data_IF_630937978447
#
_entry.id   IF_630937978447
#
_cell.length_a   1.000
_cell.length_b   1.000
_cell.length_c   1.000
_cell.angle_alpha   90.00
_cell.angle_beta   90.00
_cell.angle_gamma   90.00
#
_symmetry.space_group_name_H-M   'P 1'
#
loop_
_entity.id
_entity.type
_entity.pdbx_description
1 polymer ?
#
# COMPACT_ATOMS: atom_id res chain seq x y z
N UNK A 1 -5.37 13.04 26.20
CA UNK A 1 -3.89 13.64 25.69
C UNK A 1 -3.64 13.72 24.53
N UNK A 2 -3.03 14.80 23.72
CA UNK A 2 -3.50 14.79 22.37
C UNK A 2 -2.06 13.72 21.82
N UNK A 3 -2.09 13.69 20.99
CA UNK A 3 -1.21 12.92 19.89
C UNK A 3 -0.59 13.47 18.99
N UNK A 4 -0.14 15.14 19.07
CA UNK A 4 0.54 15.91 18.07
C UNK A 4 0.06 15.50 16.35
N UNK A 5 -0.82 15.11 16.05
CA UNK A 5 -2.16 14.77 15.07
C UNK A 5 -2.49 15.86 14.31
N UNK A 6 -2.94 17.22 14.91
CA UNK A 6 -3.99 18.02 14.71
C UNK A 6 -3.24 19.40 14.02
N UNK A 7 -2.86 19.55 13.16
CA UNK A 7 -2.25 21.05 12.02
C UNK A 7 -3.18 21.39 10.60
N UNK A 8 -2.78 22.32 10.11
CA UNK A 8 -3.36 22.89 9.12
C UNK A 8 -1.98 23.29 7.67
N UNK A 9 -2.81 23.09 6.60
CA UNK A 9 -1.35 23.27 5.82
C UNK A 9 -1.32 25.00 5.83
N UNK A 10 -1.60 26.23 6.08
CA UNK A 10 -1.82 27.37 6.78
C UNK A 10 -2.84 27.82 8.18
N UNK A 11 -2.06 29.33 8.12
CA UNK A 11 -2.37 30.15 9.24
C UNK A 11 -3.77 30.55 9.39
N UNK A 12 -4.38 30.57 8.18
CA UNK A 12 -6.11 30.81 7.79
C UNK A 12 -6.78 29.29 7.22
N UNK A 13 -6.27 28.17 7.40
CA UNK A 13 -6.92 26.88 7.34
C UNK A 13 -7.32 26.35 8.89
N UNK A 14 -8.58 25.64 8.61
CA UNK A 14 -9.20 24.78 9.80
C UNK A 14 -7.95 23.86 9.65
N UNK A 15 -7.58 23.88 11.45
CA UNK A 15 -7.14 22.25 12.05
C UNK A 15 -8.04 21.12 11.53
N UNK A 16 -7.35 19.77 11.50
CA UNK A 16 -8.39 18.72 12.27
C UNK A 16 -7.25 17.51 11.98
N UNK A 17 -7.86 16.36 12.51
CA UNK A 17 -6.55 15.56 12.42
C UNK A 17 -6.11 14.93 10.74
N UNK A 18 -4.41 14.63 10.84
CA UNK A 18 -4.09 14.45 9.99
C UNK A 18 -3.61 13.29 10.09
N UNK A 19 -2.54 12.43 9.02
CA UNK A 19 -2.36 11.45 9.25
C UNK A 19 -0.40 11.90 9.42
N UNK A 20 -0.74 11.06 10.20
CA UNK A 20 1.66 11.05 10.87
C UNK A 20 2.48 10.37 9.49
N UNK A 21 3.52 10.30 9.92
CA UNK A 21 4.30 9.06 9.42
C UNK A 21 3.69 8.00 9.85
N UNK A 22 3.16 6.84 8.75
CA UNK A 22 2.85 5.73 8.76
C UNK A 22 3.14 4.46 8.34
N UNK A 23 4.31 3.98 9.05
CA UNK A 23 5.25 2.92 8.68
C UNK A 23 4.75 1.24 9.05
N UNK A 24 5.19 0.58 8.51
CA UNK A 24 5.21 -1.23 8.73
C UNK A 24 6.60 -1.18 9.06
N UNK A 25 6.70 -1.64 10.15
CA UNK A 25 8.43 -2.06 10.48
C UNK A 25 8.40 -3.85 9.65
N UNK A 26 9.56 -3.08 9.50
CA UNK A 26 10.85 -4.59 8.49
C UNK A 26 10.21 -6.28 9.30
N UNK A 27 10.62 -6.75 8.60
CA UNK A 27 10.44 -8.22 9.18
C UNK A 27 11.98 -8.45 10.52
N UNK A 28 11.32 -8.94 11.15
CA UNK A 28 12.81 -9.16 11.89
C UNK A 28 13.82 -10.71 11.56
N UNK A 29 12.99 -11.57 11.24
CA UNK A 29 14.01 -12.66 10.43
C UNK A 29 14.09 -12.36 8.82
N UNK A 30 15.75 -12.38 8.41
CA UNK A 30 15.73 -13.02 6.99
C UNK A 30 14.95 -13.41 5.97
N UNK A 31 14.74 -12.14 5.19
CA UNK A 31 13.60 -12.73 4.10
C UNK A 31 13.89 -11.76 2.84
N UNK A 32 14.02 -12.58 2.33
CA UNK A 32 14.22 -11.86 0.63
C UNK A 32 13.16 -11.69 0.18
N UNK A 33 13.18 -10.74 -1.06
CA UNK A 33 11.74 -10.75 -1.98
C UNK A 33 12.04 -11.64 -2.48
N UNK A 34 13.04 -12.37 -2.87
CA UNK A 34 13.11 -13.55 -3.74
C UNK A 34 12.14 -14.79 -3.43
N UNK A 35 13.02 -15.08 -2.00
CA UNK A 35 12.60 -15.89 -1.21
C UNK A 35 11.12 -15.88 -0.60
N UNK A 36 10.69 -14.73 -0.85
CA UNK A 36 8.77 -14.96 -0.40
C UNK A 36 8.26 -15.61 -1.91
N UNK A 37 9.12 -14.88 -3.02
CA UNK A 37 8.11 -15.17 -4.30
C UNK A 37 8.60 -16.64 -4.77
N UNK A 38 9.45 -17.10 -4.29
CA UNK A 38 9.70 -18.87 -4.78
C UNK A 38 8.40 -19.86 -3.97
N UNK A 39 8.18 -19.41 -3.15
CA UNK A 39 6.97 -19.97 -2.20
C UNK A 39 5.47 -19.55 -2.65
N UNK A 40 5.27 -18.83 -3.99
CA UNK A 40 4.02 -19.00 -4.36
C UNK A 40 3.54 -19.36 -5.72
N UNK A 41 2.75 -19.95 -5.77
CA UNK A 41 2.62 -20.85 -6.92
C UNK A 41 1.77 -19.92 -7.90
N UNK A 42 0.88 -19.12 -7.68
CA UNK A 42 0.54 -18.14 -8.56
C UNK A 42 0.24 -16.83 -7.65
N UNK A 43 0.74 -15.87 -8.59
CA UNK A 43 0.26 -14.68 -8.03
C UNK A 43 0.88 -12.91 -9.14
N UNK A 44 0.41 -12.05 -7.89
CA UNK A 44 1.45 -10.49 -8.80
C UNK A 44 2.20 -10.18 -7.96
N UNK A 45 3.38 -9.94 -8.30
CA UNK A 45 4.27 -8.81 -7.75
C UNK A 45 3.94 -7.62 -8.08
N UNK A 46 3.81 -6.38 -7.43
CA UNK A 46 3.43 -5.37 -7.79
C UNK A 46 4.64 -4.43 -6.95
N UNK A 47 5.10 -3.16 -7.96
CA UNK A 47 6.13 -2.96 -7.55
C UNK A 47 5.42 -0.81 -7.44
N UNK A 48 6.05 0.04 -6.38
CA UNK A 48 5.37 1.45 -6.18
C UNK A 48 4.33 0.96 -5.97
N UNK A 49 3.85 2.47 -5.38
CA UNK A 49 2.14 2.92 -5.20
C UNK A 49 1.66 3.00 -6.78
N UNK A 50 0.82 3.45 -7.21
CA UNK A 50 -0.06 3.71 -8.05
C UNK A 50 -1.21 4.85 -7.16
N UNK A 51 -2.50 4.44 -8.62
CA UNK A 51 -3.74 5.29 -8.08
C UNK A 51 -4.16 4.31 -7.17
N UNK A 52 -5.63 5.36 -6.05
CA UNK A 52 -5.56 4.79 -4.97
C UNK A 52 -7.05 5.56 -4.74
N UNK A 53 -8.09 4.90 -4.15
CA UNK A 53 -9.30 4.89 -3.35
C UNK A 53 -9.95 4.24 -2.64
N UNK A 54 -10.23 5.30 -1.46
CA UNK A 54 -10.24 4.60 -0.25
C UNK A 54 -12.09 5.06 0.51
N UNK A 55 -12.93 4.42 0.37
CA UNK A 55 -14.52 5.11 1.28
C UNK A 55 -14.32 5.86 2.66
N UNK A 56 -15.60 6.70 2.12
CA UNK A 56 -15.54 7.44 3.68
C UNK A 56 -15.34 7.09 4.91
N UNK A 57 -15.58 5.34 5.31
CA UNK A 57 -15.16 4.65 6.24
C UNK A 57 -14.21 4.45 6.66
N UNK A 58 -13.05 4.47 5.87
CA UNK A 58 -11.57 3.89 5.27
C UNK A 58 -12.13 2.40 6.08
N UNK A 59 -12.73 1.60 5.59
CA UNK A 59 -13.04 0.11 5.24
C UNK A 59 -13.04 -0.49 4.22
N UNK A 60 -13.48 0.02 3.25
CA UNK A 60 -13.04 -0.18 1.76
C UNK A 60 -12.14 0.46 1.12
N UNK A 61 -10.49 -0.65 -0.06
CA UNK A 61 -9.92 0.66 -0.61
C UNK A 61 -9.97 -0.40 -1.85
N UNK A 62 -9.43 0.46 -2.97
CA UNK A 62 -9.19 0.16 -4.51
C UNK A 62 -8.13 0.53 -4.41
N UNK A 63 -6.34 0.19 -4.27
CA UNK A 63 -5.19 0.24 -4.92
C UNK A 63 -4.43 -0.23 -6.20
N UNK A 64 -3.66 0.54 -7.07
CA UNK A 64 -2.96 0.21 -7.91
C UNK A 64 -1.52 0.40 -7.62
N UNK A 65 -0.38 0.08 -8.62
CA UNK A 65 0.91 0.02 -8.29
C UNK A 65 1.53 0.62 -9.86
N UNK A 66 2.63 0.64 -9.64
CA UNK A 66 3.56 1.44 -11.02
C UNK A 66 3.68 0.20 -11.81
N UNK A 67 4.37 -0.90 -11.47
CA UNK A 67 4.60 -1.76 -12.31
C UNK A 67 3.39 -3.37 -11.85
N UNK A 68 3.77 -4.25 -12.39
CA UNK A 68 2.75 -5.55 -12.59
C UNK A 68 3.25 -6.69 -12.80
N UNK A 69 3.62 -7.78 -12.10
CA UNK A 69 4.37 -9.00 -12.79
C UNK A 69 3.65 -10.45 -12.46
N UNK A 70 3.59 -10.75 -13.25
CA UNK A 70 2.86 -12.57 -12.91
C UNK A 70 4.28 -13.26 -12.73
N UNK A 71 3.45 -13.46 -11.06
CA UNK A 71 4.58 -14.68 -10.57
C UNK A 71 3.63 -16.07 -10.88
N UNK A 72 4.35 -17.08 -11.58
CA UNK A 72 4.27 -18.65 -11.60
C UNK A 72 5.02 -19.79 -11.54
N UNK A 73 4.60 -20.56 -10.50
CA UNK A 73 5.44 -21.90 -10.25
C UNK A 73 6.66 -20.96 -9.16
N UNK A 74 6.57 -19.85 -8.29
CA UNK A 74 8.17 -19.70 -7.90
C UNK A 74 8.70 -19.02 -8.94
N UNK A 75 8.31 -18.36 -9.44
CA UNK A 75 9.49 -17.15 -10.54
C UNK A 75 8.19 -15.91 -11.28
N UNK A 76 9.39 -15.04 -11.60
CA UNK A 76 8.35 -14.03 -12.54
C UNK A 76 8.60 -14.01 -13.86
N UNK A 77 7.56 -14.02 -14.47
CA UNK A 77 6.97 -15.18 -15.85
C UNK A 77 6.75 -13.50 -16.82
N UNK A 78 6.45 -12.51 -16.51
CA UNK A 78 6.32 -11.80 -17.26
C UNK A 78 5.46 -10.35 -16.75
N UNK A 79 5.49 -9.39 -17.25
CA UNK A 79 4.41 -8.10 -16.85
C UNK A 79 3.47 -8.01 -17.07
N UNK A 80 2.28 -7.64 -16.27
CA UNK A 80 1.20 -7.60 -16.53
C UNK A 80 0.60 -5.82 -16.42
N UNK A 81 -0.51 -5.75 -17.21
CA UNK A 81 -1.29 -4.21 -17.26
C UNK A 81 -2.80 -4.16 -16.92
N UNK A 82 -3.16 -3.14 -16.68
CA UNK A 82 -4.70 -2.89 -15.91
C UNK A 82 -4.90 -3.84 -14.95
N UNK A 83 -4.12 -4.01 -13.78
CA UNK A 83 -4.11 -4.45 -12.32
C UNK A 83 -4.74 -3.49 -11.73
N UNK A 84 -6.15 -3.53 -10.63
CA UNK A 84 -5.55 -3.15 -9.00
C UNK A 84 -6.41 -3.93 -8.17
N UNK A 85 -5.91 -3.87 -7.09
CA UNK A 85 -6.40 -4.96 -5.79
C UNK A 85 -7.40 -3.84 -4.90
N UNK A 86 -8.39 -5.30 -4.64
CA UNK A 86 -9.61 -4.36 -4.00
C UNK A 86 -9.53 -5.29 -2.44
N UNK A 87 -9.62 -4.46 -1.21
CA UNK A 87 -9.75 -5.20 0.05
C UNK A 87 -10.72 -4.47 1.02
N UNK A 88 -11.64 -5.04 2.11
CA UNK A 88 -11.81 -4.47 3.30
C UNK A 88 -10.61 -4.27 3.89
N UNK A 89 -10.51 -3.08 5.11
CA UNK A 89 -9.11 -2.73 5.37
C UNK A 89 -8.51 -4.32 6.17
N UNK A 90 -9.46 -4.42 7.42
CA UNK A 90 -9.25 -5.37 8.52
C UNK A 90 -8.82 -7.27 7.32
N UNK A 91 -9.00 -7.25 6.51
CA UNK A 91 -9.47 -8.33 5.91
C UNK A 91 -7.89 -8.37 5.73
N UNK A 92 -7.36 -7.45 4.80
CA UNK A 92 -6.25 -7.29 4.09
C UNK A 92 -5.20 -7.57 4.63
N UNK A 93 -5.00 -6.85 5.63
CA UNK A 93 -4.00 -6.66 7.18
C UNK A 93 -3.97 -8.07 7.47
N UNK A 94 -5.12 -8.48 8.05
CA UNK A 94 -5.07 -10.27 8.37
C UNK A 94 -4.54 -11.23 7.41
N UNK A 95 -4.78 -10.87 6.09
CA UNK A 95 -3.54 -11.61 5.18
C UNK A 95 -2.47 -11.30 5.02
N UNK A 96 -1.84 -10.79 5.73
CA UNK A 96 -0.35 -10.34 5.73
C UNK A 96 0.35 -11.72 6.05
N UNK A 97 1.40 -12.25 5.39
CA UNK A 97 1.68 -13.93 6.11
C UNK A 97 3.34 -13.61 5.48
N UNK A 98 4.09 -12.37 5.20
CA UNK A 98 5.23 -12.74 5.32
C UNK A 98 5.69 -11.03 4.63
N UNK A 99 6.91 -10.49 5.69
CA UNK A 99 7.51 -9.15 5.42
C UNK A 99 8.57 -9.56 5.27
N UNK A 100 9.47 -8.72 4.27
CA UNK A 100 10.53 -8.74 4.25
C UNK A 100 11.78 -7.82 4.98
N UNK A 101 12.88 -8.58 5.25
CA UNK A 101 13.55 -7.83 6.23
C UNK A 101 14.06 -6.42 6.14
N UNK A 102 15.11 -5.90 6.87
CA UNK A 102 15.49 -4.26 6.91
C UNK A 102 16.36 -3.78 5.80
N UNK A 103 16.77 -5.06 4.86
CA UNK A 103 17.57 -4.88 3.39
C UNK A 103 16.92 -4.54 2.15
N UNK A 104 15.04 -4.87 2.34
CA UNK A 104 14.22 -4.52 1.31
C UNK A 104 13.62 -2.92 1.77
N UNK A 105 13.97 -2.73 3.22
CA UNK A 105 12.79 -1.53 3.58
C UNK A 105 13.23 -0.17 2.65
N UNK A 106 12.18 0.55 2.49
CA UNK A 106 12.13 2.00 1.69
C UNK A 106 10.78 2.76 2.30
N UNK A 107 11.42 4.08 2.02
CA UNK A 107 10.52 5.32 2.56
C UNK A 107 9.87 5.32 1.43
N UNK A 108 8.84 5.79 1.07
CA UNK A 108 8.12 6.88 0.28
C UNK A 108 7.73 8.04 1.00
N UNK A 109 7.49 8.88 0.20
CA UNK A 109 6.71 10.75 0.63
C UNK A 109 5.68 11.02 -0.06
N UNK A 110 4.86 11.58 0.50
CA UNK A 110 3.35 11.84 -0.41
C UNK A 110 2.91 13.73 -0.09
N UNK A 111 2.69 14.22 -0.74
CA UNK A 111 2.65 15.80 -0.25
C UNK A 111 1.61 16.13 -0.15
N UNK A 112 0.64 15.05 0.02
CA UNK A 112 -0.93 15.18 0.93
C UNK A 112 -1.66 14.08 1.35
N UNK A 113 -2.32 13.92 2.73
CA UNK A 113 -3.14 12.87 3.05
C UNK A 113 -4.46 12.67 2.54
N UNK A 114 -4.65 12.91 1.68
CA UNK A 114 -6.39 13.00 0.90
C UNK A 114 -7.29 13.58 1.69
N UNK A 115 -6.69 14.42 2.96
CA UNK A 115 -8.08 14.74 3.71
C UNK A 115 -8.31 16.42 3.32
N UNK A 116 -9.60 17.23 4.20
CA UNK A 116 -10.00 18.61 4.45
C UNK A 116 -11.06 18.60 2.90
N UNK A 117 -11.94 19.23 3.39
CA UNK A 117 -13.17 20.33 2.32
C UNK A 117 -12.92 21.29 2.18
N UNK A 118 -12.61 21.98 1.94
CA UNK A 118 -11.36 21.87 0.92
C UNK A 118 -10.21 21.48 1.12
N UNK A 119 -9.66 20.56 0.36
CA UNK A 119 -8.02 20.05 0.51
C UNK A 119 -7.23 20.12 1.15
N UNK A 120 -6.55 19.65 2.04
CA UNK A 120 -5.05 20.32 2.71
C UNK A 120 -4.12 19.77 1.90
N UNK A 121 -3.10 20.23 1.82
CA UNK A 121 -1.73 19.59 1.81
C UNK A 121 -1.05 19.44 3.05
N UNK A 122 -0.05 18.65 3.08
CA UNK A 122 0.92 17.96 3.96
C UNK A 122 1.78 17.22 3.64
N UNK A 123 3.24 17.45 4.52
CA UNK A 123 3.98 16.36 4.39
C UNK A 123 3.98 14.81 4.63
N UNK A 124 4.04 13.97 4.33
CA UNK A 124 3.56 12.61 4.79
C UNK A 124 4.67 11.58 4.57
N UNK A 125 5.18 10.54 4.77
CA UNK A 125 5.40 9.16 4.42
C UNK A 125 5.15 8.31 5.06
N UNK A 126 5.50 6.71 4.00
CA UNK A 126 5.06 5.80 4.36
C UNK A 126 6.54 4.94 4.05
N UNK A 127 7.01 4.06 4.85
CA UNK A 127 7.59 3.19 4.68
C UNK A 127 7.08 1.98 5.06
N UNK A 128 7.76 0.96 4.41
CA UNK A 128 7.74 -0.69 4.07
C UNK A 128 8.66 -1.46 3.88
N UNK A 129 8.89 -2.83 3.74
CA UNK A 129 9.64 -3.63 3.27
C UNK A 129 8.32 -4.08 1.82
N UNK A 130 8.65 -5.24 1.42
CA UNK A 130 7.99 -5.87 0.42
C UNK A 130 7.49 -6.93 1.15
N UNK A 131 6.07 -6.88 1.30
CA UNK A 131 5.00 -7.95 1.99
C UNK A 131 3.98 -8.74 1.20
N UNK A 132 3.54 -9.89 1.70
CA UNK A 132 2.79 -11.06 1.08
C UNK A 132 1.60 -11.09 1.64
N UNK A 133 0.83 -10.50 0.76
CA UNK A 133 -0.82 -11.05 0.83
C UNK A 133 -1.36 -12.03 0.48
N UNK A 134 -2.02 -12.60 0.85
CA UNK A 134 -2.76 -14.50 0.14
C UNK A 134 -4.34 -13.56 -0.02
N UNK A 135 -4.62 -14.44 -1.09
CA UNK A 135 -6.39 -13.69 -1.11
C UNK A 135 -7.30 -12.72 -0.70
N UNK A 136 -6.22 -11.64 -1.63
CA UNK A 136 -6.77 -10.27 -1.82
C UNK A 136 -7.30 -10.71 -3.40
N UNK A 137 -8.65 -9.74 -3.57
CA UNK A 137 -9.51 -9.52 -4.66
C UNK A 137 -8.19 -9.21 -5.67
N UNK A 138 -8.34 -9.38 -6.90
CA UNK A 138 -7.46 -8.56 -8.16
C UNK A 138 -8.47 -8.54 -9.26
N UNK A 139 -8.54 -7.28 -9.80
CA UNK A 139 -9.49 -6.97 -10.69
C UNK A 139 -8.82 -6.61 -11.88
N UNK A 140 -9.15 -7.03 -13.47
CA UNK A 140 -8.74 -6.36 -14.51
C UNK A 140 -9.63 -4.93 -15.01
N UNK A 141 -8.58 -3.69 -14.61
CA UNK A 141 -9.59 -2.40 -15.26
C UNK A 141 -9.79 -2.31 -16.39
N UNK A 142 -9.25 -2.82 -17.47
CA UNK A 142 -9.28 -2.48 -18.91
C UNK A 142 -11.16 -4.02 -19.11
N UNK A 143 -11.31 -4.70 -18.50
CA UNK A 143 -12.14 -5.05 -18.83
C UNK A 143 -13.79 -4.73 -18.43
N UNK A 144 -14.36 -4.57 -20.02
CA UNK A 144 -16.00 -4.26 -19.49
C UNK A 144 -16.63 -5.14 -19.34
N UNK A 145 -17.30 -4.50 -18.41
CA UNK A 145 -18.26 -5.85 -17.84
C UNK A 145 -19.86 -5.77 -18.73
#
# INVERSE_FOLDING_TARGET
ESQGCCYAQSWNDVQFQRMPNVSLMPGKEKLSVNDMIKNVEKGIYIINDGSFSIDQQRYNFQFGGQLFYEIKNGKIVGMLKDVAYQANTQEFWNSCTAVADESDYRLGGAFNDGKGQPAQSNAVSHGSSTTRFNGVNVINTARKI
#
